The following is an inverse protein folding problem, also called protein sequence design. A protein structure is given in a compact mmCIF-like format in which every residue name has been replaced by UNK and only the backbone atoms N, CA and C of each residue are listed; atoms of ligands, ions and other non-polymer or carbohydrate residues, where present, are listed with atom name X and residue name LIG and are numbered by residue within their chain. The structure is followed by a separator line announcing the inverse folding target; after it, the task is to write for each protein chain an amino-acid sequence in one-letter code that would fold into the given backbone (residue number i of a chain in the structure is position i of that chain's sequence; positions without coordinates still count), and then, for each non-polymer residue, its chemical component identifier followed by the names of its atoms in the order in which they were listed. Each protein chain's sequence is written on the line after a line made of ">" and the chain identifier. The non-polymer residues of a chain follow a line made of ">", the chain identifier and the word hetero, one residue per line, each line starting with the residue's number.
data_IF_751278830232
#
_entry.id   IF_751278830232
#
_cell.length_a   1.000
_cell.length_b   1.000
_cell.length_c   1.000
_cell.angle_alpha   90.00
_cell.angle_beta   90.00
_cell.angle_gamma   90.00
#
_symmetry.space_group_name_H-M   'P 1'
#
loop_
_entity.id
_entity.type
_entity.pdbx_description
1 polymer ?
#
# COMPACT_ATOMS: atom_id res chain seq x y z
N UNK A 1 7.71 -11.38 7.12
CA UNK A 1 6.90 -10.74 8.50
C UNK A 1 5.69 -11.55 8.68
N UNK A 2 5.87 -12.61 9.12
CA UNK A 2 4.84 -13.36 9.85
C UNK A 2 3.64 -12.99 11.09
N UNK A 3 2.52 -12.94 11.42
CA UNK A 3 1.86 -12.56 12.50
C UNK A 3 1.56 -10.94 12.46
N UNK A 4 0.86 -10.51 13.67
CA UNK A 4 0.23 -9.13 13.72
C UNK A 4 1.05 -8.30 14.42
N UNK A 5 1.92 -8.33 13.11
CA UNK A 5 2.71 -6.74 13.37
C UNK A 5 2.88 -5.90 12.49
N UNK A 6 2.47 -4.55 13.58
CA UNK A 6 2.36 -3.15 12.47
C UNK A 6 2.99 -3.23 11.40
N UNK A 7 2.06 -2.19 10.61
CA UNK A 7 2.68 -2.13 9.15
C UNK A 7 4.07 -1.27 8.95
N UNK A 8 3.78 0.13 10.22
CA UNK A 8 4.91 0.78 10.10
C UNK A 8 6.19 0.17 10.43
N UNK A 9 6.02 -1.19 11.44
CA UNK A 9 7.49 -1.91 11.77
C UNK A 9 7.62 -2.40 10.69
N UNK A 10 6.57 -3.18 9.94
CA UNK A 10 6.75 -4.41 8.94
C UNK A 10 7.56 -3.42 7.66
N UNK A 11 7.29 -1.95 7.19
CA UNK A 11 8.19 -1.16 6.30
C UNK A 11 9.59 -0.72 6.57
N UNK A 12 9.64 -0.60 8.22
CA UNK A 12 11.48 -0.56 8.42
C UNK A 12 12.24 -1.51 8.40
N UNK A 13 11.31 -2.98 8.77
CA UNK A 13 12.14 -3.73 8.87
C UNK A 13 12.56 -4.62 7.70
N UNK A 14 11.73 -4.21 6.95
CA UNK A 14 11.61 -5.15 5.30
C UNK A 14 12.82 -4.05 4.16
N UNK A 15 13.60 -3.35 4.48
CA UNK A 15 14.39 -2.38 3.96
C UNK A 15 14.03 -1.74 2.29
N UNK A 16 12.62 -1.66 2.29
CA UNK A 16 11.75 -1.78 1.28
C UNK A 16 12.23 -0.22 1.12
N UNK A 17 12.23 0.75 2.53
CA UNK A 17 12.72 2.52 2.21
C UNK A 17 14.11 2.55 1.29
N UNK A 18 15.14 1.89 1.28
CA UNK A 18 15.95 1.77 0.56
C UNK A 18 15.58 1.96 -0.51
N UNK A 19 14.85 0.60 -1.09
CA UNK A 19 14.59 0.65 -2.68
C UNK A 19 13.75 2.18 -3.45
N UNK A 20 12.90 2.88 -2.17
CA UNK A 20 12.35 3.79 -2.39
C UNK A 20 13.05 5.50 -2.31
N UNK A 21 14.59 5.10 -2.47
CA UNK A 21 15.25 6.54 -2.05
C UNK A 21 14.98 7.29 -3.41
N UNK A 22 14.86 8.85 -3.15
CA UNK A 22 14.56 9.51 -3.89
C UNK A 22 12.91 9.47 -5.04
N UNK A 23 12.23 8.82 -4.48
CA UNK A 23 10.45 8.41 -4.91
C UNK A 23 10.03 8.71 -3.87
N UNK A 24 9.10 9.78 -3.64
CA UNK A 24 7.58 10.05 -2.82
C UNK A 24 6.81 8.85 -3.13
N UNK A 25 6.81 8.15 -1.78
CA UNK A 25 6.16 6.84 -1.02
C UNK A 25 4.80 7.26 -0.50
N UNK A 26 3.65 7.19 -0.58
CA UNK A 26 2.32 7.00 -0.15
C UNK A 26 2.07 5.93 0.53
N UNK A 27 1.88 6.10 1.89
CA UNK A 27 1.20 5.37 2.86
C UNK A 27 -0.02 5.74 3.39
N UNK A 28 -0.68 4.25 3.90
CA UNK A 28 -1.80 5.01 4.91
C UNK A 28 -1.42 5.26 6.21
N UNK A 29 -2.95 5.63 6.87
CA UNK A 29 -2.58 6.11 8.65
C UNK A 29 -1.53 4.69 9.03
N UNK A 30 -1.89 3.50 8.78
CA UNK A 30 -1.14 2.59 9.51
C UNK A 30 0.38 2.93 9.87
N UNK A 31 1.15 3.29 8.24
CA UNK A 31 2.32 4.20 8.34
C UNK A 31 3.04 5.50 9.01
N UNK A 32 2.49 5.88 10.22
CA UNK A 32 2.62 6.96 10.54
C UNK A 32 3.81 7.16 10.77
N UNK A 33 4.93 7.69 11.27
CA UNK A 33 6.30 7.89 11.80
C UNK A 33 6.91 7.04 11.01
N UNK A 34 7.53 6.78 9.53
CA UNK A 34 7.90 6.24 9.12
C UNK A 34 8.57 6.48 7.32
N UNK A 35 8.21 7.84 7.94
CA UNK A 35 8.66 9.49 6.67
C UNK A 35 7.75 9.26 5.36
N UNK A 36 6.85 8.34 5.60
CA UNK A 36 6.31 8.27 4.11
C UNK A 36 4.68 9.41 4.27
N UNK A 37 4.68 9.85 2.99
CA UNK A 37 3.39 11.02 2.79
C UNK A 37 1.95 10.15 3.38
N UNK A 38 1.73 10.37 4.51
CA UNK A 38 0.52 9.26 5.10
C UNK A 38 -0.58 10.91 5.44
N UNK A 39 -1.87 10.13 5.31
CA UNK A 39 -2.93 11.17 5.35
C UNK A 39 -2.78 12.07 6.89
N UNK A 40 -3.23 13.32 6.97
CA UNK A 40 -3.85 13.84 8.18
C UNK A 40 -4.79 13.13 9.27
N UNK A 41 -4.04 12.94 10.39
CA UNK A 41 -4.62 12.42 11.33
C UNK A 41 -5.24 13.45 12.20
N UNK A 42 -6.89 13.48 12.67
CA UNK A 42 -7.28 14.20 13.09
C UNK A 42 -6.84 14.35 14.74
N UNK A 43 -6.80 15.11 15.21
CA UNK A 43 -5.94 15.29 16.73
C UNK A 43 -7.58 15.41 17.62
N UNK A 44 -7.80 14.87 18.67
CA UNK A 44 -8.84 15.28 19.80
C UNK A 44 -9.02 16.83 19.78
N UNK A 45 -10.16 17.01 19.51
CA UNK A 45 -9.94 18.50 20.16
C UNK A 45 -9.95 19.38 18.87
N UNK A 46 -8.98 19.08 18.08
CA UNK A 46 -8.76 20.07 17.07
C UNK A 46 -8.81 19.38 15.96
N UNK A 47 -10.00 20.14 14.68
CA UNK A 47 -10.57 19.93 13.57
C UNK A 47 -9.20 20.19 12.49
N UNK A 48 -9.48 19.39 11.67
CA UNK A 48 -8.39 19.59 10.47
C UNK A 48 -8.71 20.50 9.51
N UNK A 49 -7.16 21.34 9.52
CA UNK A 49 -7.37 22.84 8.45
C UNK A 49 -8.32 22.16 7.07
N UNK A 50 -8.71 23.54 6.54
CA UNK A 50 -9.39 23.01 5.19
C UNK A 50 -8.40 22.42 4.05
N UNK A 51 -7.21 23.01 4.47
CA UNK A 51 -6.11 22.66 3.29
C UNK A 51 -5.96 20.65 3.25
N UNK A 52 -5.99 20.43 4.77
CA UNK A 52 -5.19 18.84 5.35
C UNK A 52 -6.84 18.37 4.67
N UNK A 53 -7.74 18.68 5.05
CA UNK A 53 -9.12 17.91 4.56
C UNK A 53 -8.54 17.70 3.13
N UNK A 54 -8.32 18.73 2.19
CA UNK A 54 -8.64 18.56 0.74
C UNK A 54 -7.39 17.84 0.42
N UNK A 55 -5.74 17.83 0.98
CA UNK A 55 -4.59 16.55 1.14
C UNK A 55 -5.40 15.64 1.34
N UNK A 56 -5.93 15.12 2.57
CA UNK A 56 -6.86 14.05 2.19
C UNK A 56 -7.87 12.94 1.59
N UNK A 57 -8.24 14.47 0.72
CA UNK A 57 -9.18 13.54 -0.05
C UNK A 57 -8.74 13.50 -1.55
N UNK A 58 -7.55 14.18 -1.75
CA UNK A 58 -6.71 13.79 -2.96
C UNK A 58 -5.87 12.44 -2.28
N UNK A 59 -5.36 12.17 -1.32
CA UNK A 59 -4.53 10.93 -0.86
C UNK A 59 -5.61 9.68 -0.79
N UNK A 60 -7.40 9.96 -0.07
CA UNK A 60 -8.34 8.98 -0.55
C UNK A 60 -8.58 8.66 -2.29
N UNK A 61 -8.33 9.56 -3.28
CA UNK A 61 -8.56 9.11 -4.66
C UNK A 61 -7.45 8.23 -5.06
N UNK A 62 -6.22 8.66 -4.54
CA UNK A 62 -5.29 7.84 -5.06
C UNK A 62 -5.22 6.66 -4.35
N UNK A 63 -5.66 5.99 -2.65
CA UNK A 63 -5.94 4.99 -2.75
C UNK A 63 -6.76 4.22 -2.46
N UNK A 64 -7.65 4.89 -3.46
CA UNK A 64 -9.36 3.88 -3.98
C UNK A 64 -8.77 3.29 -5.63
N UNK A 65 -8.05 4.16 -5.89
CA UNK A 65 -7.43 3.66 -7.49
C UNK A 65 -6.24 2.33 -7.47
N UNK A 66 -5.40 2.36 -6.02
CA UNK A 66 -4.66 1.40 -6.19
C UNK A 66 -5.31 -0.17 -5.12
N UNK A 67 -6.43 0.82 -4.26
CA UNK A 67 -6.71 -0.82 -3.58
C UNK A 67 -8.00 -1.38 -4.78
N UNK A 68 -8.37 -0.41 -6.08
CA UNK A 68 -9.29 -1.24 -6.42
C UNK A 68 -8.60 -2.00 -7.93
N UNK A 69 -7.37 -2.07 -8.08
CA UNK A 69 -6.20 -2.44 -8.98
C UNK A 69 -6.19 -4.00 -8.07
N UNK A 70 -5.25 -3.96 -6.83
CA UNK A 70 -4.90 -4.86 -6.20
C UNK A 70 -6.40 -5.74 -5.84
N UNK A 71 -7.64 -5.33 -5.43
CA UNK A 71 -8.72 -6.38 -5.95
C UNK A 71 -8.60 -7.30 -6.60
N UNK A 72 -8.91 -6.65 -7.62
CA UNK A 72 -8.76 -7.64 -9.48
C UNK A 72 -7.59 -8.19 -9.16
N UNK A 73 -6.80 -8.11 -8.99
CA UNK A 73 -5.31 -8.83 -8.76
C UNK A 73 -5.58 -9.77 -7.47
N UNK A 74 -6.42 -9.84 -6.36
CA UNK A 74 -6.66 -10.70 -5.00
C UNK A 74 -7.30 -12.00 -5.62
N UNK A 75 -8.29 -11.80 -6.68
CA UNK A 75 -8.75 -12.97 -7.67
C UNK A 75 -8.10 -14.13 -7.82
N UNK A 76 -7.16 -13.89 -8.40
CA UNK A 76 -5.48 -14.81 -8.85
C UNK A 76 -5.45 -15.92 -7.78
N UNK A 77 -5.81 -17.29 -7.48
CA UNK A 77 -5.45 -17.99 -6.46
C UNK A 77 -4.32 -17.88 -6.47
N UNK A 78 -3.36 -18.02 -7.12
CA UNK A 78 -1.87 -17.89 -6.85
C UNK A 78 -1.36 -17.00 -5.69
N UNK A 79 -1.84 -15.97 -6.15
CA UNK A 79 -1.35 -14.59 -4.80
C UNK A 79 -1.83 -15.21 -3.41
N UNK A 80 -2.77 -15.78 -3.62
CA UNK A 80 -3.47 -16.22 -2.36
C UNK A 80 -2.71 -17.33 -1.58
N UNK A 81 -2.10 -18.56 -2.27
CA UNK A 81 -1.34 -18.96 -1.71
C UNK A 81 -0.06 -18.88 -1.29
N UNK A 82 0.73 -18.00 -2.42
CA UNK A 82 1.95 -17.38 -2.00
C UNK A 82 1.58 -16.42 -0.79
N UNK A 83 0.49 -15.54 -0.58
CA UNK A 83 0.87 -14.97 0.43
C UNK A 83 0.29 -15.67 2.05
N UNK A 84 0.07 -16.63 1.99
CA UNK A 84 -0.37 -17.13 3.12
C UNK A 84 0.81 -18.49 3.14
N UNK A 85 1.69 -19.25 2.11
CA UNK A 85 2.42 -20.04 2.64
C UNK A 85 3.90 -19.91 2.09
N UNK A 86 4.31 -18.57 1.70
CA UNK A 86 5.60 -18.86 0.87
C UNK A 86 6.45 -18.12 0.96
N UNK A 87 7.52 -17.69 0.90
CA UNK A 87 8.48 -16.45 0.39
C UNK A 87 8.78 -15.91 -0.89
N UNK A 88 7.96 -16.46 -2.05
CA UNK A 88 7.52 -16.60 -3.29
C UNK A 88 6.85 -14.79 -3.60
N UNK A 89 5.87 -14.23 -2.31
CA UNK A 89 4.80 -13.52 -2.96
C UNK A 89 5.66 -12.37 -3.73
N UNK A 90 7.09 -12.04 -3.84
CA UNK A 90 7.66 -10.74 -4.77
C UNK A 90 7.27 -11.64 -6.24
N UNK A 91 7.51 -12.88 -6.73
CA UNK A 91 7.54 -13.47 -7.82
C UNK A 91 5.98 -13.68 -7.79
N UNK A 92 4.92 -14.12 -7.01
CA UNK A 92 4.08 -14.36 -7.65
C UNK A 92 2.63 -12.60 -7.87
N UNK A 93 3.37 -11.95 -7.27
CA UNK A 93 2.83 -10.34 -7.26
C UNK A 93 3.56 -9.82 -8.84
N UNK A 94 4.56 -9.95 -9.32
CA UNK A 94 5.21 -9.49 -10.43
C UNK A 94 4.49 -10.43 -11.87
N UNK A 95 4.48 -11.73 -11.70
CA UNK A 95 3.47 -12.57 -12.85
C UNK A 95 2.00 -12.42 -12.51
N UNK A 96 0.78 -12.19 -11.27
CA UNK A 96 0.05 -11.93 -11.41
C UNK A 96 -0.68 -10.59 -12.21
N UNK A 97 0.39 -9.08 -12.06
CA UNK A 97 0.19 -7.92 -12.67
C UNK A 97 0.65 -8.49 -14.00
N UNK A 98 1.56 -9.01 -14.72
CA UNK A 98 1.66 -9.34 -15.78
C UNK A 98 0.66 -9.76 -16.75
N UNK A 99 0.15 -10.98 -15.86
CA UNK A 99 -1.55 -11.27 -16.34
C UNK A 99 -2.37 -10.53 -16.51
N UNK A 100 -2.72 -9.28 -15.44
CA UNK A 100 -3.30 -8.71 -15.13
C UNK A 100 -3.40 -7.65 -16.79
N UNK A 101 -2.39 -7.12 -16.58
CA UNK A 101 -2.08 -6.17 -17.80
C UNK A 101 -2.29 -7.01 -19.07
N UNK A 102 -1.95 -8.34 -19.40
CA UNK A 102 -2.24 -8.92 -20.88
C UNK A 102 -3.55 -9.21 -20.60
N UNK A 103 -4.78 -9.12 -19.73
CA UNK A 103 -5.80 -9.65 -19.84
C UNK A 103 -6.56 -8.00 -19.89
N UNK A 104 -6.46 -6.92 -19.26
CA UNK A 104 -6.72 -5.46 -20.00
C UNK A 104 -6.69 -5.19 -21.40
N UNK A 105 -5.83 -5.65 -22.27
CA UNK A 105 -4.94 -5.12 -23.48
C UNK A 105 -5.49 -6.16 -24.30
N UNK A 106 -6.20 -6.95 -24.07
CA UNK A 106 -7.31 -8.19 -24.91
C UNK A 106 -8.43 -7.52 -25.22
#
# INVERSE_FOLDING_TARGET
>A
MPGNTADAKAWRDSGLAAHCEGVTVLGDGAYINTNLIVPHRKRPRRPLLKAEEEDNAQHRKVRARVEHTFSRMKNYKILRDCRQRGDGLHRAVQAVARMHNLALAA
#
